data_IF_376726908123
#
_entry.id   IF_376726908123
#
_cell.length_a   1.000
_cell.length_b   1.000
_cell.length_c   1.000
_cell.angle_alpha   90.00
_cell.angle_beta   90.00
_cell.angle_gamma   90.00
#
_symmetry.space_group_name_H-M   'P 1'
#
loop_
_entity.id
_entity.type
_entity.pdbx_description
1 polymer ?
#
# COMPACT_ATOMS: atom_id res chain seq x y z
N UNK A 1 0.86 19.78 -20.89
CA UNK A 1 1.51 19.11 -20.25
C UNK A 1 1.19 19.16 -19.24
N UNK A 2 0.43 17.63 -18.58
CA UNK A 2 0.73 17.33 -17.27
C UNK A 2 1.94 16.58 -16.42
N UNK A 3 2.77 17.56 -15.35
CA UNK A 3 3.71 17.21 -14.80
C UNK A 3 3.85 15.59 -14.60
N UNK A 4 4.77 14.81 -15.04
CA UNK A 4 5.43 13.70 -14.30
C UNK A 4 6.04 13.87 -13.44
N UNK A 5 5.50 13.51 -12.33
CA UNK A 5 5.95 13.53 -10.76
C UNK A 5 7.67 12.51 -11.11
N UNK A 6 7.39 11.43 -11.48
CA UNK A 6 8.77 10.44 -11.75
C UNK A 6 9.62 11.06 -13.17
N UNK A 7 9.61 11.46 -13.76
CA UNK A 7 10.92 11.80 -14.70
C UNK A 7 11.23 10.45 -15.40
N UNK A 8 12.42 10.56 -14.79
CA UNK A 8 12.97 9.21 -15.69
C UNK A 8 13.02 8.03 -15.05
N UNK A 9 12.64 7.87 -13.78
CA UNK A 9 12.01 6.71 -13.35
C UNK A 9 10.90 5.82 -14.18
N UNK A 10 11.81 4.18 -14.46
CA UNK A 10 11.34 2.99 -15.60
C UNK A 10 10.48 2.08 -14.14
N UNK A 11 10.91 1.79 -13.14
CA UNK A 11 10.69 1.24 -12.03
C UNK A 11 10.03 1.47 -10.94
N UNK A 12 9.00 1.55 -10.80
CA UNK A 12 8.34 2.04 -9.51
C UNK A 12 8.10 1.06 -8.52
N UNK A 13 8.95 1.38 -7.21
CA UNK A 13 8.10 0.11 -6.37
C UNK A 13 7.61 1.10 -5.28
N UNK A 14 6.01 0.52 -5.10
CA UNK A 14 4.97 1.26 -4.36
C UNK A 14 5.14 0.35 -2.71
N UNK A 15 5.38 1.10 -1.87
CA UNK A 15 5.21 0.28 -0.53
C UNK A 15 4.05 0.91 0.11
N UNK A 16 3.27 -0.44 0.74
CA UNK A 16 2.03 -0.26 1.13
C UNK A 16 1.50 -1.17 2.11
N UNK A 17 1.41 -0.91 3.42
CA UNK A 17 0.97 -1.65 4.88
C UNK A 17 0.19 -2.90 4.74
N UNK A 18 -1.12 -3.23 3.96
CA UNK A 18 -2.27 -4.17 4.06
C UNK A 18 -2.29 -4.23 2.43
N UNK A 19 -2.89 -5.85 2.28
CA UNK A 19 -3.59 -5.72 0.60
C UNK A 19 -4.99 -5.08 0.66
N UNK A 20 -5.05 -4.14 -0.64
CA UNK A 20 -5.85 -3.65 -0.67
C UNK A 20 -5.45 -1.75 -0.63
N UNK A 21 -4.41 -1.84 0.13
CA UNK A 21 -3.85 -0.29 0.24
C UNK A 21 -3.36 0.39 -1.62
N UNK A 22 -2.85 -0.68 -2.06
CA UNK A 22 -2.28 -0.40 -3.55
C UNK A 22 -3.23 0.03 -4.59
N UNK A 23 -4.68 -0.63 -4.66
CA UNK A 23 -5.60 -0.45 -5.12
C UNK A 23 -6.81 0.89 -4.74
N UNK A 24 -6.86 1.27 -3.43
CA UNK A 24 -7.51 1.86 -3.27
C UNK A 24 -6.99 3.52 -3.05
N UNK A 25 -5.15 3.73 -2.88
CA UNK A 25 -4.46 4.78 -2.63
C UNK A 25 -4.22 5.08 -3.88
N UNK A 26 -3.40 3.66 -4.91
CA UNK A 26 -2.46 3.98 -5.73
C UNK A 26 -3.05 3.19 -7.26
N UNK A 27 -4.38 2.55 -7.06
CA UNK A 27 -4.59 1.12 -8.34
C UNK A 27 -4.34 2.39 -9.63
N UNK A 28 -5.29 3.75 -10.29
CA UNK A 28 -5.42 4.14 -10.80
C UNK A 28 -4.04 4.81 -11.68
N UNK A 29 -3.28 5.17 -10.61
CA UNK A 29 -1.75 5.76 -10.66
C UNK A 29 -1.25 4.69 -11.24
N UNK A 30 -1.23 3.61 -10.37
CA UNK A 30 -0.32 2.15 -11.26
C UNK A 30 -0.64 1.98 -12.55
N UNK A 31 -1.81 1.58 -12.72
CA UNK A 31 -2.55 1.39 -14.22
C UNK A 31 -1.55 2.52 -15.36
N UNK A 32 -2.02 3.76 -15.09
CA UNK A 32 -1.46 4.96 -15.66
C UNK A 32 -0.20 4.57 -15.89
N UNK A 33 0.77 4.21 -15.02
CA UNK A 33 2.24 4.35 -15.36
C UNK A 33 3.06 3.28 -15.82
N UNK A 34 1.79 2.03 -15.98
CA UNK A 34 2.12 0.65 -16.74
C UNK A 34 1.51 1.02 -17.75
N UNK A 35 0.54 1.64 -18.24
CA UNK A 35 0.15 1.75 -19.31
C UNK A 35 0.92 2.87 -20.40
N UNK A 36 2.00 3.58 -19.00
CA UNK A 36 2.81 4.25 -19.95
C UNK A 36 3.91 3.94 -20.36
N UNK A 37 4.17 2.33 -19.84
CA UNK A 37 5.39 1.57 -20.18
C UNK A 37 6.81 1.39 -18.94
N UNK A 38 6.13 1.93 -17.74
CA UNK A 38 6.99 1.25 -16.64
C UNK A 38 6.31 0.21 -16.10
N UNK A 39 7.36 0.20 -15.49
CA UNK A 39 7.23 -1.38 -14.43
C UNK A 39 7.04 -1.04 -13.15
N UNK A 40 5.67 -1.45 -12.54
CA UNK A 40 5.03 -1.11 -11.29
C UNK A 40 5.64 -2.14 -10.38
N UNK A 41 5.64 -1.90 -9.26
CA UNK A 41 6.17 -3.27 -8.06
C UNK A 41 5.54 -2.87 -7.20
N UNK A 42 4.74 -3.20 -6.36
CA UNK A 42 4.31 -3.72 -4.99
C UNK A 42 4.57 -4.20 -4.01
N UNK A 43 5.30 -3.93 -2.99
CA UNK A 43 5.25 -4.77 -1.80
C UNK A 43 4.22 -4.28 -0.34
N UNK A 44 3.87 -4.79 0.00
CA UNK A 44 2.67 -4.80 0.91
C UNK A 44 3.33 -5.91 2.24
N UNK A 45 3.04 -4.80 3.23
CA UNK A 45 4.08 -5.52 4.61
C UNK A 45 3.33 -6.07 5.53
N UNK A 46 2.22 -6.45 5.38
CA UNK A 46 1.54 -7.42 6.50
C UNK A 46 0.41 -8.18 5.43
N UNK A 47 -0.17 -9.15 6.19
CA UNK A 47 -1.69 -10.36 5.13
C UNK A 47 -2.96 -8.98 5.88
N UNK A 48 -2.93 -8.28 6.28
CA UNK A 48 -3.63 -7.47 6.72
C UNK A 48 -5.05 -8.52 6.97
N UNK A 49 -5.02 -9.44 8.03
CA UNK A 49 -5.24 -10.85 9.52
C UNK A 49 -5.99 -9.94 10.54
N UNK A 50 -6.42 -8.21 10.15
CA UNK A 50 -6.91 -7.66 11.65
C UNK A 50 -8.29 -6.99 10.43
N UNK A 51 -7.93 -7.12 9.05
CA UNK A 51 -9.33 -6.45 8.31
C UNK A 51 -10.61 -7.26 8.92
N UNK A 52 -11.53 -6.45 9.21
CA UNK A 52 -13.21 -6.51 9.05
C UNK A 52 -13.50 -7.22 7.58
N UNK A 53 -14.09 -8.45 7.94
CA UNK A 53 -14.97 -9.47 6.69
C UNK A 53 -16.15 -8.82 6.43
N UNK A 54 -16.41 -8.87 5.12
CA UNK A 54 -17.50 -9.07 4.66
C UNK A 54 -18.56 -9.57 5.31
N UNK A 55 -19.69 -9.49 5.65
CA UNK A 55 -20.82 -11.18 6.03
C UNK A 55 -20.86 -11.53 4.90
N UNK A 56 -20.81 -13.10 5.04
CA UNK A 56 -21.53 -14.03 4.18
C UNK A 56 -19.67 -14.15 3.13
N UNK A 57 -18.78 -13.42 3.16
CA UNK A 57 -17.78 -13.60 2.36
C UNK A 57 -16.89 -14.43 2.70
N UNK A 58 -17.07 -14.99 4.08
CA UNK A 58 -15.76 -16.07 4.54
C UNK A 58 -16.48 -16.89 5.20
N UNK A 59 -16.49 -18.15 5.57
CA UNK A 59 -17.01 -19.55 6.43
C UNK A 59 -16.02 -18.88 8.03
N UNK A 60 -17.16 -19.43 8.57
CA UNK A 60 -16.57 -19.09 10.51
C UNK A 60 -15.15 -20.22 10.38
N UNK A 61 -14.85 -20.76 9.67
CA UNK A 61 -13.47 -21.57 9.93
C UNK A 61 -12.80 -21.13 8.79
N UNK A 62 -12.92 -20.21 7.73
CA UNK A 62 -12.06 -20.21 6.82
C UNK A 62 -10.98 -18.88 6.86
N UNK A 63 -10.14 -19.10 6.25
CA UNK A 63 -8.62 -18.57 6.45
C UNK A 63 -8.31 -17.23 5.49
N UNK A 64 -8.68 -16.36 6.21
CA UNK A 64 -8.55 -14.69 6.17
C UNK A 64 -7.60 -14.25 5.25
N UNK A 65 -6.47 -14.48 5.81
CA UNK A 65 -5.15 -14.79 5.14
C UNK A 65 -5.27 -15.25 3.92
N UNK A 66 -5.72 -16.45 3.65
CA UNK A 66 -5.34 -16.89 2.39
C UNK A 66 -6.21 -16.17 1.53
N UNK A 67 -7.40 -15.67 1.76
CA UNK A 67 -8.30 -15.18 1.03
C UNK A 67 -7.75 -13.64 0.30
N UNK A 68 -7.08 -13.08 1.63
CA UNK A 68 -6.85 -11.61 1.45
C UNK A 68 -5.49 -12.03 0.62
N UNK A 69 -4.62 -12.21 0.56
CA UNK A 69 -3.41 -12.84 -0.57
C UNK A 69 -3.86 -12.80 -1.74
N UNK A 70 -4.90 -14.40 -1.76
CA UNK A 70 -5.63 -14.34 -2.93
C UNK A 70 -5.88 -13.08 -3.85
N UNK A 71 -6.78 -12.13 -2.99
CA UNK A 71 -7.87 -11.06 -3.47
C UNK A 71 -6.19 -9.87 -3.95
N UNK A 72 -5.38 -9.67 -3.21
CA UNK A 72 -4.13 -9.49 -3.32
C UNK A 72 -3.41 -9.53 -4.90
N UNK A 73 -3.08 -10.84 -4.90
CA UNK A 73 -2.57 -11.27 -6.25
C UNK A 73 -3.23 -10.87 -7.54
N UNK A 74 -4.74 -11.33 -7.33
CA UNK A 74 -5.55 -11.05 -8.50
C UNK A 74 -6.13 -9.27 -8.69
N UNK A 75 -6.10 -8.54 -7.97
CA UNK A 75 -5.91 -6.90 -7.95
C UNK A 75 -4.74 -6.69 -8.56
N UNK A 76 -3.41 -7.20 -8.15
CA UNK A 76 -2.26 -6.95 -8.67
C UNK A 76 -2.15 -7.06 -9.95
N UNK A 77 -2.25 -8.06 -10.42
CA UNK A 77 -2.59 -8.98 -11.92
C UNK A 77 -3.40 -7.77 -13.00
N UNK A 78 -4.76 -7.37 -12.39
CA UNK A 78 -5.53 -6.37 -12.79
C UNK A 78 -4.78 -5.07 -13.13
N UNK A 79 -4.28 -4.88 -12.28
CA UNK A 79 -3.31 -3.45 -12.54
C UNK A 79 -2.10 -3.42 -13.53
N UNK A 80 -1.95 -4.59 -13.68
CA UNK A 80 -0.74 -4.76 -14.78
C UNK A 80 0.64 -4.77 -13.76
N UNK A 81 0.98 -5.01 -12.25
CA UNK A 81 2.17 -4.92 -11.18
C UNK A 81 2.86 -5.96 -12.01
N UNK A 82 4.31 -5.96 -12.32
CA UNK A 82 5.10 -5.95 -12.91
C UNK A 82 5.55 -7.70 -12.36
N UNK A 83 5.45 -7.09 -10.51
CA UNK A 83 6.15 -8.12 -9.63
C UNK A 83 5.70 -7.57 -7.98
N UNK A 84 5.52 -8.60 -7.35
CA UNK A 84 4.72 -8.55 -6.15
C UNK A 84 5.34 -8.97 -4.92
N UNK A 85 5.97 -8.36 -3.64
CA UNK A 85 6.37 -8.82 -2.76
C UNK A 85 5.83 -8.79 -1.36
N UNK A 86 6.16 -10.12 -0.23
CA UNK A 86 5.47 -9.63 1.26
C UNK A 86 6.64 -9.18 2.03
N UNK A 87 6.82 -8.65 2.76
CA UNK A 87 7.94 -7.74 3.61
C UNK A 87 8.58 -8.98 4.57
N UNK A 88 9.66 -8.83 4.92
CA UNK A 88 9.96 -10.37 5.72
C UNK A 88 10.44 -11.12 4.94
N UNK A 89 9.33 -11.71 3.50
CA UNK A 89 9.93 -12.96 2.93
C UNK A 89 11.21 -12.57 1.45
N UNK A 90 11.15 -13.67 1.40
CA UNK A 90 12.32 -13.31 -0.08
C UNK A 90 11.65 -13.00 -1.10
N UNK A 91 11.44 -12.10 -2.18
CA UNK A 91 12.99 -10.84 -2.33
C UNK A 91 12.89 -9.78 -0.93
N UNK A 92 11.61 -9.60 -0.35
CA UNK A 92 11.91 -8.29 0.57
C UNK A 92 11.93 -9.07 1.91
N UNK A 93 13.55 -9.10 2.28
CA UNK A 93 14.22 -10.20 3.52
C UNK A 93 15.44 -10.07 3.12
N UNK A 94 16.30 -8.92 3.95
CA UNK A 94 17.41 -8.53 3.51
C UNK A 94 18.58 -9.79 4.64
N UNK A 95 18.16 -9.73 5.26
CA UNK A 95 18.94 -11.00 6.30
C UNK A 95 18.00 -12.18 7.57
N UNK A 96 18.37 -13.57 7.30
CA UNK A 96 18.33 -14.10 8.80
C UNK A 96 16.65 -14.89 7.86
N UNK A 97 16.27 -15.57 8.70
CA UNK A 97 14.74 -16.37 8.32
C UNK A 97 13.60 -15.84 8.05
N UNK A 98 13.09 -16.29 7.33
CA UNK A 98 12.02 -15.60 6.98
C UNK A 98 10.60 -14.94 8.02
N UNK A 99 10.26 -13.69 8.51
CA UNK A 99 9.41 -12.94 9.21
C UNK A 99 8.18 -12.38 8.56
N UNK A 100 7.24 -12.73 9.50
CA UNK A 100 5.99 -12.37 9.39
C UNK A 100 6.03 -10.93 9.86
N UNK A 101 5.69 -9.73 9.08
CA UNK A 101 5.11 -8.40 9.45
C UNK A 101 3.38 -8.59 10.53
N UNK A 102 3.07 -8.40 11.55
CA UNK A 102 1.32 -8.73 11.99
C UNK A 102 1.04 -7.00 11.57
N UNK A 103 -0.29 -7.06 11.08
CA UNK A 103 -1.27 -6.18 11.08
C UNK A 103 -1.50 -5.14 12.64
N UNK A 104 -0.78 -4.06 12.97
CA UNK A 104 -1.22 -3.74 13.97
C UNK A 104 -2.57 -3.27 14.42
N UNK A 105 -3.47 -3.17 13.24
CA UNK A 105 -4.53 -2.63 13.77
C UNK A 105 -4.60 -1.30 13.83
N UNK A 106 -5.71 -0.95 14.25
CA UNK A 106 -6.04 0.65 14.38
C UNK A 106 -7.04 0.87 15.75
N UNK A 107 -6.61 2.03 16.61
CA UNK A 107 -7.45 2.72 17.96
C UNK A 107 -7.32 3.98 17.91
N UNK A 108 -8.38 4.66 18.39
CA UNK A 108 -8.68 5.81 18.36
C UNK A 108 -7.79 6.05 20.08
N UNK A 109 -6.66 7.12 20.07
CA UNK A 109 -5.92 7.63 21.57
C UNK A 109 -6.50 8.38 21.95
N UNK A 110 -7.83 9.65 21.33
CA UNK A 110 -8.55 10.17 21.63
C UNK A 110 -10.03 10.31 21.50
N UNK A 111 -11.18 10.91 22.34
CA UNK A 111 -12.32 10.95 22.61
C UNK A 111 -12.63 11.69 21.15
N UNK A 112 -11.41 12.90 20.31
CA UNK A 112 -12.04 12.99 19.21
C UNK A 112 -11.30 12.74 17.91
N UNK A 113 -11.38 11.46 18.11
CA UNK A 113 -10.81 10.70 17.00
C UNK A 113 -10.11 11.27 15.73
N UNK A 114 -8.50 12.05 16.58
CA UNK A 114 -7.95 12.65 15.65
C UNK A 114 -6.13 12.21 15.81
N UNK A 115 -6.06 11.06 16.58
CA UNK A 115 -4.77 10.50 16.88
C UNK A 115 -4.92 9.19 16.99
N UNK A 116 -4.53 8.35 15.97
CA UNK A 116 -4.71 7.32 16.12
C UNK A 116 -3.21 6.12 16.02
N UNK A 117 -3.18 5.25 17.09
CA UNK A 117 -2.40 4.53 17.24
C UNK A 117 -2.65 2.72 17.03
N UNK A 118 -1.49 2.05 17.47
CA UNK A 118 -1.90 0.63 17.16
C UNK A 118 -3.02 -0.13 18.00
N UNK A 119 -3.70 -1.00 17.86
CA UNK A 119 -4.87 -1.62 18.87
C UNK A 119 -4.27 -1.88 20.07
N UNK A 120 -5.27 -1.85 21.44
CA UNK A 120 -4.88 -2.19 22.07
C UNK A 120 -3.87 -3.36 22.31
N UNK A 121 -4.40 -4.38 21.50
CA UNK A 121 -4.46 -6.25 21.62
C UNK A 121 -3.19 -6.46 20.10
N UNK A 122 -2.33 -5.56 19.69
CA UNK A 122 -1.50 -5.64 18.80
C UNK A 122 -0.88 -6.59 18.86
N UNK A 123 -0.39 -7.79 18.28
CA UNK A 123 0.65 -8.16 18.72
C UNK A 123 1.99 -7.83 18.73
N UNK A 124 3.12 -8.44 19.16
CA UNK A 124 4.43 -8.49 19.45
C UNK A 124 5.00 -8.17 18.43
N UNK A 125 4.77 -8.92 16.96
CA UNK A 125 5.92 -8.90 16.06
C UNK A 125 4.51 -7.83 15.02
N UNK A 126 3.70 -7.21 15.56
CA UNK A 126 2.91 -5.90 14.97
C UNK A 126 3.96 -4.83 14.02
N UNK A 127 3.75 -4.47 12.81
CA UNK A 127 4.95 -3.71 11.91
C UNK A 127 4.82 -2.66 12.42
N UNK A 128 3.65 -2.08 13.63
CA UNK A 128 4.30 -0.89 14.14
C UNK A 128 5.15 -0.73 15.15
N UNK A 129 5.32 -2.02 15.75
CA UNK A 129 6.16 -1.97 16.90
C UNK A 129 7.32 -2.98 16.14
N UNK A 130 7.81 -3.12 15.04
CA UNK A 130 9.11 -3.20 14.61
C UNK A 130 10.08 -2.59 14.60
N UNK A 131 11.43 -3.43 14.66
CA UNK A 131 12.66 -2.58 14.10
C UNK A 131 12.69 -1.54 12.70
N UNK A 132 13.09 -0.10 12.85
CA UNK A 132 12.81 0.19 11.68
C UNK A 132 13.60 0.22 10.56
N UNK A 133 15.25 0.29 11.89
CA UNK A 133 15.88 -0.65 10.57
C UNK A 133 15.52 -1.56 9.90
N UNK A 134 15.82 -2.72 10.45
CA UNK A 134 15.03 -4.25 9.78
C UNK A 134 14.30 -3.77 9.01
N UNK A 135 13.07 -3.25 8.86
CA UNK A 135 12.12 -2.83 8.06
C UNK A 135 12.65 -2.26 6.76
N UNK A 136 13.59 -0.90 6.95
CA UNK A 136 14.11 -0.32 5.67
C UNK A 136 15.26 -1.62 5.01
N UNK A 137 16.10 -2.35 5.95
CA UNK A 137 17.09 -3.00 5.34
C UNK A 137 16.24 -3.87 4.07
N UNK A 138 14.43 -4.57 4.72
CA UNK A 138 14.10 -5.69 4.45
C UNK A 138 13.26 -4.65 2.55
N UNK A 139 12.92 -3.56 2.63
CA UNK A 139 12.66 -2.93 1.41
C UNK A 139 13.23 -2.72 0.56
N UNK A 140 14.78 -2.20 1.47
CA UNK A 140 15.84 -1.73 0.62
C UNK A 140 16.10 -3.47 -0.42
N UNK A 141 16.52 -4.00 0.29
CA UNK A 141 15.98 -5.95 -0.64
C UNK A 141 15.29 -5.81 -1.95
N UNK A 142 14.59 -5.23 -1.12
CA UNK A 142 13.24 -5.22 -2.21
C UNK A 142 13.21 -4.39 -3.33
N UNK A 143 13.19 -3.86 -3.44
CA UNK A 143 14.25 -2.36 -4.71
C UNK A 143 14.67 -2.86 -5.51
N UNK A 144 16.23 -3.70 -4.40
CA UNK A 144 17.34 -3.61 -4.99
C UNK A 144 16.83 -5.32 -5.86
N UNK A 145 16.03 -6.34 -5.40
CA UNK A 145 15.42 -7.14 -6.17
C UNK A 145 14.68 -7.10 -7.57
N UNK A 146 13.59 -6.16 -7.41
CA UNK A 146 13.04 -5.51 -8.17
C UNK A 146 13.45 -4.81 -9.29
N UNK A 147 15.25 -3.81 -8.82
CA UNK A 147 16.08 -3.19 -9.85
C UNK A 147 15.02 -1.71 -9.69
N UNK A 148 14.02 -1.73 -8.87
CA UNK A 148 13.65 -0.05 -8.69
C UNK A 148 14.47 1.27 -8.94
N UNK A 149 14.16 2.25 -9.49
CA UNK A 149 14.65 3.51 -9.32
C UNK A 149 14.06 4.29 -8.58
N UNK A 150 12.92 4.29 -8.43
CA UNK A 150 11.87 5.16 -7.30
C UNK A 150 11.17 4.27 -6.24
N UNK A 151 11.07 4.88 -5.21
CA UNK A 151 9.98 4.54 -4.16
C UNK A 151 9.05 5.44 -3.92
N UNK A 152 7.82 4.66 -3.84
CA UNK A 152 6.63 5.49 -3.35
C UNK A 152 5.68 4.82 -2.25
N UNK A 153 5.55 5.56 -1.40
CA UNK A 153 4.35 5.17 -0.34
C UNK A 153 3.52 6.40 0.56
N UNK A 154 2.86 6.22 0.98
CA UNK A 154 2.35 7.25 2.15
C UNK A 154 3.27 8.41 2.41
N UNK A 155 2.58 9.63 2.96
CA UNK A 155 3.17 10.54 3.25
C UNK A 155 3.35 10.17 4.65
N UNK A 156 3.60 11.65 5.77
CA UNK A 156 4.62 11.25 6.95
C UNK A 156 3.26 11.06 7.93
N UNK A 157 1.83 11.55 7.92
CA UNK A 157 0.62 11.06 8.46
C UNK A 157 0.04 10.19 7.73
N UNK A 158 0.68 9.20 7.09
CA UNK A 158 0.10 7.63 6.76
C UNK A 158 -1.24 8.06 6.00
N UNK A 159 -1.91 8.90 5.50
CA UNK A 159 -3.11 9.64 5.10
C UNK A 159 -3.72 9.97 6.44
N UNK A 160 -4.70 8.84 6.61
CA UNK A 160 -6.03 8.76 7.60
C UNK A 160 -5.31 8.08 8.89
N UNK A 161 -3.67 8.23 8.75
CA UNK A 161 -3.57 8.07 10.21
C UNK A 161 -3.16 6.37 10.84
N UNK A 162 -3.63 5.47 9.63
CA UNK A 162 -3.13 4.00 10.61
C UNK A 162 -1.44 4.27 10.97
N UNK A 163 -1.42 3.77 11.84
CA UNK A 163 -0.18 3.30 12.57
C UNK A 163 0.89 2.77 11.62
N UNK A 164 0.74 1.48 11.05
CA UNK A 164 1.69 1.34 9.95
C UNK A 164 1.96 1.60 8.86
N UNK A 165 0.72 2.86 8.53
CA UNK A 165 0.75 3.85 7.08
C UNK A 165 2.59 4.69 7.10
N UNK A 166 1.75 4.71 8.66
CA UNK A 166 3.28 5.97 9.48
C UNK A 166 4.71 5.46 9.85
N UNK A 167 4.38 4.15 10.28
CA UNK A 167 5.46 3.52 10.46
C UNK A 167 6.53 3.22 9.12
N UNK A 168 5.13 2.84 7.85
CA UNK A 168 6.58 2.16 6.57
C UNK A 168 6.15 3.57 6.26
N UNK A 169 6.09 4.87 6.15
CA UNK A 169 6.57 6.11 5.49
C UNK A 169 8.04 6.34 6.07
N UNK A 170 8.39 6.06 7.39
CA UNK A 170 9.97 6.27 7.83
C UNK A 170 10.95 5.13 7.10
N UNK A 171 10.44 4.38 7.43
CA UNK A 171 11.44 2.75 6.97
C UNK A 171 11.59 2.82 5.33
N UNK A 172 10.60 3.14 4.66
CA UNK A 172 10.77 3.41 3.29
C UNK A 172 11.56 4.73 2.79
N UNK A 173 11.56 5.36 3.28
CA UNK A 173 12.19 6.68 3.13
C UNK A 173 13.67 6.79 3.13
N UNK A 174 14.09 5.61 5.06
CA UNK A 174 15.03 5.46 5.33
C UNK A 174 15.96 4.43 4.05
N UNK A 175 14.94 3.42 3.51
CA UNK A 175 15.26 2.63 2.43
C UNK A 175 15.81 3.45 1.41
N UNK A 176 14.98 4.15 0.61
CA UNK A 176 15.31 5.55 -0.35
C UNK A 176 16.43 5.91 -0.35
N UNK A 177 16.60 6.56 0.51
CA UNK A 177 17.96 7.16 1.17
C UNK A 177 19.36 6.61 1.27
N UNK A 178 19.36 5.18 1.88
CA UNK A 178 20.23 4.52 2.21
C UNK A 178 20.78 3.83 0.07
N UNK A 179 19.66 3.48 -0.49
CA UNK A 179 20.04 3.55 -1.80
C UNK A 179 19.60 4.58 -2.84
N UNK A 180 20.30 5.46 -2.23
CA UNK A 180 20.23 7.28 -3.08
C UNK A 180 19.17 7.20 -4.43
N UNK A 181 17.89 6.05 -3.97
CA UNK A 181 17.01 6.45 -4.65
C UNK A 181 16.29 7.94 -4.61
N UNK A 182 14.97 8.39 -5.67
CA UNK A 182 14.18 8.99 -5.56
C UNK A 182 13.07 8.79 -4.82
N UNK A 183 12.68 8.80 -3.76
CA UNK A 183 11.67 9.06 -2.99
C UNK A 183 10.05 10.16 -3.00
N UNK A 184 9.38 9.45 -3.14
CA UNK A 184 7.87 9.81 -3.17
C UNK A 184 7.13 9.56 -2.44
N UNK A 185 5.86 10.88 -1.88
CA UNK A 185 4.94 10.03 -0.71
C UNK A 185 3.68 10.92 -1.59
N UNK A 186 2.76 10.16 -1.17
CA UNK A 186 1.21 10.08 -1.48
C UNK A 186 0.58 11.76 -0.63
N UNK A 187 -0.05 12.50 -1.31
CA UNK A 187 -0.04 13.78 -0.54
C UNK A 187 -0.73 14.49 -1.06
N UNK A 188 -1.94 15.41 -0.29
CA UNK A 188 -2.78 16.07 -1.34
C UNK A 188 -2.27 17.60 -0.45
N UNK A 189 -1.55 17.85 0.06
CA UNK A 189 -0.51 18.72 0.69
C UNK A 189 -0.14 19.94 -0.60
N UNK A 190 -0.12 21.51 -0.30
CA UNK A 190 0.38 22.28 -0.90
C UNK A 190 2.12 21.98 -1.72
N UNK A 191 2.02 21.95 -2.95
CA UNK A 191 3.59 21.73 -3.78
C UNK A 191 3.03 19.70 -3.98
N UNK A 192 2.39 19.48 -3.65
CA UNK A 192 2.12 17.90 -4.79
C UNK A 192 2.01 18.16 -6.31
N UNK A 193 2.13 16.92 -7.13
CA UNK A 193 1.78 17.41 -8.61
C UNK A 193 0.63 16.61 -8.56
N UNK A 194 -0.46 16.50 -9.18
CA UNK A 194 -1.74 15.88 -8.97
C UNK A 194 -1.55 14.86 -10.59
N UNK A 195 -0.97 13.73 -10.57
CA UNK A 195 -1.64 12.86 -11.86
C UNK A 195 -2.96 12.69 -11.63
N UNK A 196 -3.09 13.01 -12.91
CA UNK A 196 -4.74 12.78 -13.32
C UNK A 196 -4.63 11.57 -13.86
N UNK A 197 -5.62 10.22 -13.35
CA UNK A 197 -5.60 8.65 -13.70
C UNK A 197 -6.74 8.61 -14.63
N UNK A 198 -7.52 9.69 -14.21
CA UNK A 198 -9.35 9.38 -14.78
C UNK A 198 -9.22 8.31 -15.91
N UNK A 199 -8.34 8.50 -16.74
CA UNK A 199 -8.76 7.66 -17.89
C UNK A 199 -8.17 6.24 -17.45
N UNK A 200 -8.18 5.63 -16.61
CA UNK A 200 -7.86 3.97 -15.84
C UNK A 200 -8.38 4.19 -14.46
N UNK A 201 -9.82 4.40 -14.51
CA UNK A 201 -11.10 4.45 -13.31
C UNK A 201 -11.49 3.08 -13.51
N UNK A 202 -11.45 2.40 -14.98
CA UNK A 202 -12.05 0.90 -15.02
C UNK A 202 -10.90 -0.21 -14.49
N UNK A 203 -9.73 0.38 -15.02
CA UNK A 203 -8.71 -0.32 -14.41
C UNK A 203 -9.03 -0.58 -12.94
N UNK A 204 -8.64 0.51 -11.97
CA UNK A 204 -8.68 0.62 -10.32
C UNK A 204 -9.99 0.19 -10.11
N UNK A 205 -10.93 0.29 -10.53
CA UNK A 205 -12.46 -0.80 -10.22
C UNK A 205 -12.60 -2.23 -10.18
N UNK A 206 -11.54 -2.50 -11.48
CA UNK A 206 -11.35 -4.10 -12.02
C UNK A 206 -10.65 -4.59 -10.65
N UNK A 207 -9.57 -3.60 -10.20
CA UNK A 207 -8.53 -4.34 -9.35
C UNK A 207 -9.24 -4.15 -7.84
N UNK A 208 -10.36 -2.89 -7.42
CA UNK A 208 -10.91 -3.02 -6.04
C UNK A 208 -11.70 -4.25 -6.08
N UNK A 209 -12.39 -4.25 -7.11
CA UNK A 209 -13.61 -5.80 -6.88
C UNK A 209 -12.61 -6.98 -6.61
N UNK A 210 -11.24 -7.31 -6.61
CA UNK A 210 -10.64 -8.63 -6.37
C UNK A 210 -11.04 -8.44 -5.22
N UNK A 211 -11.27 -7.41 -3.87
CA UNK A 211 -10.75 -7.26 -2.54
C UNK A 211 -12.72 -7.43 -1.99
N UNK A 212 -13.01 -8.64 -2.45
CA UNK A 212 -14.51 -9.01 -1.95
C UNK A 212 -14.81 -8.93 -0.43
N UNK A 213 -13.51 -9.59 0.37
CA UNK A 213 -13.28 -9.56 1.55
C UNK A 213 -13.30 -8.44 2.54
N UNK A 214 -12.95 -7.18 1.63
CA UNK A 214 -12.84 -5.86 2.16
C UNK A 214 -13.89 -4.83 1.92
N UNK A 215 -14.55 -4.49 0.90
CA UNK A 215 -14.74 -3.29 0.21
C UNK A 215 -15.73 -4.33 -0.89
N UNK A 216 -16.70 -3.30 -1.63
CA UNK A 216 -17.39 -3.50 -3.16
C UNK A 216 -17.33 -1.98 -3.74
N UNK A 217 -17.50 -1.88 -4.98
CA UNK A 217 -17.97 -0.84 -5.96
C UNK A 217 -18.81 -0.84 -6.61
N UNK A 218 -19.41 0.33 -6.26
CA UNK A 218 -20.63 0.88 -6.82
C UNK A 218 -20.43 1.67 -7.46
N UNK A 219 -20.35 1.96 -9.23
CA UNK A 219 -20.19 2.96 -10.05
C UNK A 219 -18.96 3.32 -9.74
N UNK A 220 -18.22 4.70 -9.72
CA UNK A 220 -16.93 4.89 -9.33
C UNK A 220 -17.14 5.59 -7.63
N UNK A 221 -17.46 4.51 -6.89
CA UNK A 221 -17.39 4.68 -5.99
C UNK A 221 -16.81 3.02 -5.06
N UNK A 222 -16.18 3.32 -4.06
CA UNK A 222 -15.51 1.96 -3.08
C UNK A 222 -16.44 2.14 -1.71
N UNK A 223 -17.07 1.14 -0.90
CA UNK A 223 -17.64 0.90 -0.10
C UNK A 223 -17.34 0.06 0.88
N UNK A 224 -16.65 0.43 1.64
CA UNK A 224 -15.51 -0.46 2.94
C UNK A 224 -16.89 -1.21 3.85
N UNK A 225 -16.39 -1.67 4.59
CA UNK A 225 -17.37 -3.13 5.41
C UNK A 225 -18.22 -2.68 6.18
N UNK A 226 -17.55 -1.03 7.18
CA UNK A 226 -18.42 -0.28 7.83
C UNK A 226 -19.28 0.86 7.40
N UNK A 227 -19.24 0.91 5.89
CA UNK A 227 -20.53 1.28 5.08
C UNK A 227 -20.09 2.78 4.42
N UNK A 228 -18.51 3.36 4.97
CA UNK A 228 -18.39 4.28 4.45
C UNK A 228 -17.55 4.29 3.11
N UNK A 229 -18.35 5.44 2.44
CA UNK A 229 -17.86 5.66 0.68
C UNK A 229 -17.04 6.32 0.13
N UNK A 230 -16.30 6.32 -0.25
CA UNK A 230 -15.64 7.10 -0.91
C UNK A 230 -15.21 7.13 -2.51
N UNK A 231 -15.02 8.19 -3.26
CA UNK A 231 -14.12 7.80 -4.65
C UNK A 231 -13.81 7.09 -4.96
N UNK A 232 -13.70 5.95 -6.42
CA UNK A 232 -12.04 5.94 -6.70
C UNK A 232 -10.92 6.74 -6.86
N UNK A 233 -9.86 6.47 -6.13
CA UNK A 233 -9.20 7.43 -6.34
C UNK A 233 -8.28 7.67 -7.82
N UNK A 234 -8.76 8.53 -8.66
CA UNK A 234 -8.31 8.40 -10.34
C UNK A 234 -7.44 10.10 -10.10
N UNK A 235 -7.42 10.94 -8.57
CA UNK A 235 -6.23 11.84 -9.21
C UNK A 235 -6.04 11.50 -8.19
N UNK A 236 -3.73 11.28 -7.88
CA UNK A 236 -3.33 10.99 -7.05
C UNK A 236 -2.20 11.97 -6.77
N UNK A 237 -2.07 12.75 -5.59
CA UNK A 237 -1.16 14.01 -5.37
C UNK A 237 -0.26 13.08 -5.04
N UNK A 238 1.10 13.56 -5.46
CA UNK A 238 2.77 12.67 -5.13
C UNK A 238 3.32 14.08 -5.13
N UNK A 239 4.06 13.93 -4.00
CA UNK A 239 5.08 14.68 -3.62
C UNK A 239 6.46 14.05 -3.59
N UNK A 240 7.41 15.08 -3.89
CA UNK A 240 9.04 14.58 -3.25
C UNK A 240 9.18 15.68 -2.26
N UNK A 241 9.66 15.20 -1.12
CA UNK A 241 9.77 15.47 -0.16
C UNK A 241 11.42 16.21 0.13
#
# INVERSE_FOLDING_TARGET
MQSDPFGAARRVLFVHAHPDDESISTGALIAALTASGRRCFVLTATRGERGEVRPGVLDADGDLVALRLAEWADACSRLGVAGRALLGTPPARAAGPARVYADSGMAWLDAAETLAGPAPDAPADALSLADADEVAADIAACAEAFGADALVTYDAGGGYGHPDHVFLHGAARAAASGLGLPFFELSDAAGAVVVDASAHLDAAASALRSYASQLRVEGDELVHVGGQRQPIAVRVGVRRP
#
